data_IF_870253071511
#
_entry.id   IF_870253071511
#
_cell.length_a   1.000
_cell.length_b   1.000
_cell.length_c   1.000
_cell.angle_alpha   90.00
_cell.angle_beta   90.00
_cell.angle_gamma   90.00
#
_symmetry.space_group_name_H-M   'P 1'
#
loop_
_entity.id
_entity.type
_entity.pdbx_description
1 polymer ?
#
# COMPACT_ATOMS: atom_id res chain seq x y z
N UNK A 1 -3.37 43.15 72.40
CA UNK A 1 -3.34 41.60 72.43
C UNK A 1 -3.46 41.24 70.32
N UNK A 2 -2.49 41.24 69.87
CA UNK A 2 -2.31 41.37 68.21
C UNK A 2 -2.01 40.11 67.92
N UNK A 3 -3.14 39.28 67.25
CA UNK A 3 -3.45 38.04 66.66
C UNK A 3 -2.97 37.93 65.36
N UNK A 4 -1.98 37.19 64.91
CA UNK A 4 -1.35 37.39 63.55
C UNK A 4 -1.92 36.26 62.90
N UNK A 5 -3.07 36.41 61.66
CA UNK A 5 -3.98 35.54 60.91
C UNK A 5 -2.21 34.81 59.98
N UNK A 6 -2.11 33.81 59.63
CA UNK A 6 -1.31 33.41 59.31
C UNK A 6 -2.16 32.64 58.00
N UNK A 7 -2.11 32.94 56.86
CA UNK A 7 -2.84 33.00 55.67
C UNK A 7 -2.09 31.89 55.04
N UNK A 8 -2.48 30.22 55.00
CA UNK A 8 -1.71 29.55 54.33
C UNK A 8 -2.61 29.41 52.61
N UNK A 9 -1.36 29.73 51.81
CA UNK A 9 -1.41 29.61 50.45
C UNK A 9 -1.10 28.49 50.01
N UNK A 10 -2.12 27.52 49.54
CA UNK A 10 -2.04 25.56 48.76
C UNK A 10 -1.81 26.21 47.70
N UNK A 11 -0.49 26.32 47.11
CA UNK A 11 -0.30 25.99 45.92
C UNK A 11 -0.30 25.01 45.20
N UNK A 12 -1.86 24.53 44.63
CA UNK A 12 -1.89 23.03 44.01
C UNK A 12 -1.31 23.03 43.11
N UNK A 13 -0.04 22.31 42.55
CA UNK A 13 0.72 21.91 41.07
C UNK A 13 -0.05 20.86 40.31
N UNK A 14 -0.99 21.53 39.73
CA UNK A 14 -1.48 20.80 38.89
C UNK A 14 -0.18 20.04 37.59
N UNK A 15 -0.43 19.06 37.90
CA UNK A 15 1.07 18.12 36.90
C UNK A 15 0.19 17.59 35.67
N UNK A 16 0.31 18.86 34.87
CA UNK A 16 -0.22 18.02 33.36
C UNK A 16 0.64 16.83 33.06
N UNK A 17 0.00 15.81 32.88
CA UNK A 17 0.14 14.64 32.60
C UNK A 17 0.38 14.73 30.94
N UNK A 18 1.38 15.10 30.56
CA UNK A 18 1.54 14.75 29.04
C UNK A 18 1.27 13.34 28.44
N UNK A 19 -0.04 12.89 27.79
CA UNK A 19 0.29 11.70 27.62
C UNK A 19 0.38 11.39 25.83
N UNK A 20 1.56 10.95 25.94
CA UNK A 20 2.03 10.80 24.36
C UNK A 20 1.95 9.79 24.09
N UNK A 21 0.42 10.38 23.31
CA UNK A 21 -0.26 8.86 22.22
C UNK A 21 1.34 8.42 21.19
N UNK A 22 1.96 7.60 21.63
CA UNK A 22 2.81 6.71 20.29
C UNK A 22 1.71 6.57 19.12
N UNK A 23 2.07 6.79 17.53
CA UNK A 23 1.08 6.29 16.70
C UNK A 23 1.10 4.92 17.04
N UNK A 24 -0.21 4.36 16.91
CA UNK A 24 -0.38 2.61 16.91
C UNK A 24 0.29 2.51 15.83
N UNK A 25 0.42 0.86 15.48
CA UNK A 25 1.13 0.51 14.65
C UNK A 25 0.20 -0.02 13.05
N UNK A 26 -1.54 0.29 13.82
CA UNK A 26 -1.68 0.54 12.95
C UNK A 26 -2.24 1.92 11.54
N UNK A 27 -2.10 3.10 12.79
CA UNK A 27 -2.04 4.66 11.99
C UNK A 27 -0.87 4.23 11.16
N UNK A 28 0.48 3.87 11.42
CA UNK A 28 1.66 3.47 10.83
C UNK A 28 1.33 3.02 9.14
N UNK A 29 0.62 1.80 9.58
CA UNK A 29 0.48 0.79 8.72
C UNK A 29 -0.72 1.35 6.98
N UNK A 30 -1.38 2.25 7.65
CA UNK A 30 -2.76 2.85 7.04
C UNK A 30 -2.09 4.11 6.24
N UNK A 31 -1.10 4.80 6.97
CA UNK A 31 0.14 6.00 6.39
C UNK A 31 0.78 5.34 5.15
N UNK A 32 1.15 4.64 5.05
CA UNK A 32 1.56 3.82 4.39
C UNK A 32 1.10 3.20 3.27
N UNK A 33 -0.04 2.77 3.52
CA UNK A 33 -0.93 1.87 2.09
C UNK A 33 -0.75 3.62 1.06
N UNK A 34 -1.27 4.64 2.02
CA UNK A 34 -1.66 5.75 1.42
C UNK A 34 -0.81 6.49 0.30
N UNK A 35 0.77 6.28 1.49
CA UNK A 35 1.92 6.82 0.38
C UNK A 35 2.21 5.57 -0.86
N UNK A 36 1.87 4.08 -0.98
CA UNK A 36 2.07 3.32 -1.78
C UNK A 36 0.92 4.03 -3.24
N UNK A 37 -0.12 3.84 -2.48
CA UNK A 37 -1.20 4.31 -3.67
C UNK A 37 -0.97 5.74 -4.39
N UNK A 38 -0.58 6.52 -3.45
CA UNK A 38 0.02 8.01 -4.10
C UNK A 38 1.10 7.84 -5.34
N UNK A 39 2.56 6.83 -4.55
CA UNK A 39 3.36 6.73 -5.37
C UNK A 39 3.50 6.20 -6.83
N UNK A 40 2.22 4.92 -6.56
CA UNK A 40 1.45 4.42 -7.63
C UNK A 40 0.69 5.34 -8.27
N UNK A 41 -0.12 6.11 -7.91
CA UNK A 41 -1.02 7.04 -8.70
C UNK A 41 -0.39 8.07 -9.89
N UNK A 42 1.05 8.58 -9.18
CA UNK A 42 1.98 9.42 -9.16
C UNK A 42 2.60 9.25 -10.81
N UNK A 43 2.38 7.40 -11.06
CA UNK A 43 3.68 6.95 -12.23
C UNK A 43 2.27 7.23 -13.58
N UNK A 44 1.11 7.19 -13.06
CA UNK A 44 0.21 6.82 -14.03
C UNK A 44 0.31 7.60 -15.78
N UNK A 45 0.52 6.98 -16.73
CA UNK A 45 0.14 7.18 -17.90
C UNK A 45 1.91 7.05 -18.61
N UNK A 46 2.82 6.58 -17.43
CA UNK A 46 4.35 5.63 -17.93
C UNK A 46 4.27 4.80 -19.16
N UNK A 47 4.90 4.61 -19.90
CA UNK A 47 4.90 3.48 -21.13
C UNK A 47 5.42 2.25 -20.28
N UNK A 48 4.30 1.04 -20.73
CA UNK A 48 4.63 -0.48 -20.69
C UNK A 48 6.00 -0.84 -21.40
N UNK A 49 6.85 -0.85 -20.75
CA UNK A 49 8.32 -1.70 -21.30
C UNK A 49 8.13 -3.17 -20.85
N UNK A 50 8.45 -3.77 -21.10
CA UNK A 50 9.11 -5.61 -21.15
C UNK A 50 10.56 -5.19 -20.34
N UNK A 51 10.71 -5.91 -19.18
CA UNK A 51 11.81 -5.72 -18.06
C UNK A 51 11.45 -4.48 -17.75
N UNK A 52 10.66 -3.42 -17.80
CA UNK A 52 11.41 -2.33 -17.33
C UNK A 52 11.14 -2.22 -15.22
N UNK A 53 12.44 -1.09 -14.77
CA UNK A 53 11.71 -1.22 -13.73
C UNK A 53 12.19 0.02 -13.06
N UNK A 54 11.56 1.06 -13.43
CA UNK A 54 12.20 2.66 -13.89
C UNK A 54 11.19 3.51 -14.57
N UNK A 55 10.84 5.04 -14.49
CA UNK A 55 10.05 6.06 -14.98
C UNK A 55 9.88 6.00 -16.53
N UNK A 56 11.00 5.07 -17.18
CA UNK A 56 11.17 5.57 -18.62
C UNK A 56 10.75 4.24 -19.06
N UNK A 57 9.95 3.42 -18.42
CA UNK A 57 8.66 2.47 -18.72
C UNK A 57 8.91 1.49 -18.05
N UNK A 58 7.96 0.66 -17.44
CA UNK A 58 7.41 -0.79 -16.65
C UNK A 58 7.01 -1.50 -17.53
N UNK A 59 7.35 -3.11 -16.91
CA UNK A 59 6.29 -4.09 -16.86
C UNK A 59 5.64 -4.26 -15.74
N UNK A 60 4.28 -4.98 -15.24
CA UNK A 60 3.92 -4.96 -14.24
C UNK A 60 4.12 -5.59 -13.01
N UNK A 61 4.94 -6.20 -12.83
CA UNK A 61 5.97 -6.85 -11.65
C UNK A 61 7.04 -5.80 -11.36
N UNK A 62 7.55 -5.22 -12.38
CA UNK A 62 8.67 -3.38 -12.19
C UNK A 62 8.19 -2.51 -11.73
N UNK A 63 6.92 -2.23 -12.14
CA UNK A 63 6.36 -0.93 -11.80
C UNK A 63 5.86 -1.23 -9.76
N UNK A 64 5.15 -2.29 -9.65
CA UNK A 64 5.22 -2.54 -8.66
C UNK A 64 6.25 -2.87 -7.63
N UNK A 65 7.32 -3.77 -8.09
CA UNK A 65 8.76 -3.50 -6.96
C UNK A 65 8.59 -2.03 -7.18
N UNK A 66 9.18 -1.38 -7.94
CA UNK A 66 9.63 -0.34 -7.73
C UNK A 66 8.73 1.14 -6.87
N UNK A 67 7.34 1.13 -7.26
CA UNK A 67 7.13 1.61 -6.39
C UNK A 67 6.83 0.81 -4.60
N UNK A 68 6.90 -0.07 -4.22
CA UNK A 68 6.96 -0.49 -3.26
C UNK A 68 8.43 -0.46 -2.45
N UNK A 69 9.43 -0.46 -3.05
CA UNK A 69 10.77 -0.10 -3.14
C UNK A 69 10.99 1.66 -2.78
N UNK A 70 10.30 2.19 -3.12
CA UNK A 70 10.37 4.31 -2.77
C UNK A 70 9.45 3.77 -1.43
N UNK A 71 8.55 3.33 -1.37
CA UNK A 71 8.29 3.58 -0.01
C UNK A 71 8.52 2.45 0.83
N UNK A 72 10.18 1.92 0.85
CA UNK A 72 11.02 1.31 2.17
C UNK A 72 10.68 -0.24 2.43
N UNK A 73 9.71 -0.86 1.08
CA UNK A 73 9.58 -2.47 1.47
C UNK A 73 10.29 -3.22 -0.09
N UNK A 74 10.91 -3.96 0.46
CA UNK A 74 11.49 -4.90 -0.45
C UNK A 74 10.68 -6.23 -0.98
N UNK A 75 10.49 -6.29 -2.40
CA UNK A 75 9.70 -7.46 -2.96
C UNK A 75 10.67 -7.75 -4.36
N UNK A 76 10.00 -9.12 -4.76
CA UNK A 76 10.60 -10.22 -5.25
C UNK A 76 10.47 -9.26 -7.06
N UNK A 77 11.37 -9.40 -7.98
CA UNK A 77 11.41 -9.04 -9.21
C UNK A 77 9.99 -9.41 -10.10
N UNK A 78 9.81 -10.51 -10.20
CA UNK A 78 8.92 -10.93 -11.45
C UNK A 78 8.09 -11.59 -10.40
N UNK A 79 6.30 -11.15 -11.17
CA UNK A 79 5.10 -11.71 -10.84
C UNK A 79 4.97 -13.05 -9.88
N UNK A 80 5.77 -14.01 -10.18
CA UNK A 80 5.25 -15.62 -9.50
C UNK A 80 6.39 -15.25 -8.37
N UNK A 81 7.38 -14.79 -8.28
CA UNK A 81 7.97 -14.74 -6.76
C UNK A 81 7.10 -14.10 -6.01
N UNK A 82 6.68 -12.65 -6.51
CA UNK A 82 5.65 -11.56 -5.96
C UNK A 82 4.57 -12.22 -5.26
N UNK A 83 4.08 -13.59 -6.23
CA UNK A 83 2.50 -14.61 -5.66
C UNK A 83 2.75 -15.23 -4.23
N UNK A 84 3.94 -15.76 -4.53
CA UNK A 84 4.89 -16.71 -3.50
C UNK A 84 5.16 -16.24 -2.28
N UNK A 85 5.71 -15.49 -2.45
CA UNK A 85 6.51 -14.41 -1.38
C UNK A 85 5.67 -13.75 -0.22
N UNK A 86 4.44 -13.05 -1.02
CA UNK A 86 3.56 -12.07 -0.08
C UNK A 86 2.31 -13.01 0.43
N UNK A 87 2.02 -12.42 1.87
CA UNK A 87 0.87 -13.09 2.85
C UNK A 87 0.00 -13.11 1.81
N UNK A 88 -0.76 -14.78 1.61
CA UNK A 88 -2.25 -14.87 1.46
C UNK A 88 -3.24 -13.94 1.99
N UNK A 89 -3.70 -13.20 1.10
CA UNK A 89 -5.63 -12.76 1.57
C UNK A 89 -6.44 -13.28 1.09
N UNK A 90 -7.61 -13.02 1.65
CA UNK A 90 -9.21 -13.39 1.28
C UNK A 90 -9.73 -12.17 -0.19
N UNK A 91 -9.61 -12.09 -0.88
CA UNK A 91 -10.55 -11.57 -1.49
C UNK A 91 -11.29 -10.15 -0.63
N UNK A 92 -12.22 -11.07 0.38
CA UNK A 92 -12.90 -9.98 0.58
C UNK A 92 -12.44 -8.94 1.61
N UNK A 93 -10.97 -9.32 2.18
CA UNK A 93 -10.31 -8.62 2.97
C UNK A 93 -9.45 -7.43 2.30
N UNK A 94 -9.13 -7.21 0.97
CA UNK A 94 -8.22 -6.60 0.33
C UNK A 94 -8.52 -5.12 0.62
N UNK A 95 -7.12 -4.59 0.52
CA UNK A 95 -7.07 -2.99 1.44
C UNK A 95 -6.24 -2.61 0.68
N UNK A 96 -6.73 -0.98 0.22
CA UNK A 96 -5.87 -0.12 -0.74
C UNK A 96 -4.36 -0.39 -0.51
N UNK A 97 -3.23 -1.34 -1.33
CA UNK A 97 -2.36 -1.66 -1.49
C UNK A 97 -1.55 -2.67 -1.66
N UNK A 98 -2.95 -3.30 -1.37
CA UNK A 98 -2.48 -5.05 -1.83
C UNK A 98 -2.12 -5.51 -3.52
N UNK A 99 -1.81 -6.20 -3.26
CA UNK A 99 -1.19 -6.90 -4.64
C UNK A 99 -2.66 -8.03 -5.11
N UNK A 100 -2.67 -7.59 -6.60
CA UNK A 100 -3.73 -9.20 -7.08
C UNK A 100 -2.91 -9.17 -8.47
N UNK A 101 -3.20 -10.55 -8.68
CA UNK A 101 -2.52 -11.37 -9.68
C UNK A 101 -3.52 -12.04 -10.38
N UNK A 102 -3.25 -12.09 -11.70
CA UNK A 102 -3.57 -12.77 -12.92
C UNK A 102 -2.74 -13.69 -13.73
N UNK A 103 -3.52 -14.30 -14.32
CA UNK A 103 -2.69 -15.52 -14.97
C UNK A 103 -2.89 -14.53 -16.96
N UNK A 104 -2.51 -14.06 -17.40
CA UNK A 104 -2.50 -13.18 -18.52
C UNK A 104 -2.32 -14.25 -19.83
N UNK A 105 -0.60 -14.05 -19.45
CA UNK A 105 0.53 -14.37 -20.66
C UNK A 105 1.02 -15.76 -20.85
N UNK A 106 0.66 -16.36 -19.89
CA UNK A 106 1.45 -17.69 -19.05
C UNK A 106 0.86 -18.45 -18.13
N UNK A 107 0.99 -19.49 -17.80
CA UNK A 107 0.17 -19.97 -17.02
C UNK A 107 0.74 -19.74 -15.64
N UNK A 108 -0.05 -19.82 -14.56
CA UNK A 108 0.25 -19.12 -13.61
C UNK A 108 0.18 -17.62 -12.97
N UNK A 109 0.64 -17.18 -11.85
CA UNK A 109 0.60 -15.26 -11.87
C UNK A 109 1.47 -14.83 -12.49
N UNK A 110 1.02 -14.41 -13.72
CA UNK A 110 2.22 -13.65 -14.97
C UNK A 110 1.91 -12.32 -15.03
N UNK A 111 0.20 -11.17 -14.24
CA UNK A 111 0.16 -10.14 -14.02
C UNK A 111 0.32 -10.21 -12.73
N UNK A 112 0.11 -8.66 -12.49
CA UNK A 112 0.20 -8.10 -11.06
C UNK A 112 -0.77 -6.79 -11.34
N UNK A 113 -0.94 -6.37 -10.21
CA UNK A 113 -0.83 -4.87 -10.14
C UNK A 113 -1.21 -4.95 -8.44
N UNK A 114 -1.82 -3.49 -8.20
CA UNK A 114 -1.82 -2.98 -7.06
C UNK A 114 -3.43 -2.49 -6.26
N UNK A 115 -3.72 -3.04 -5.92
CA UNK A 115 -5.56 -2.47 -5.38
C UNK A 115 -5.50 -1.32 -4.70
N UNK A 116 -6.38 -0.46 -5.32
CA UNK A 116 -6.46 0.62 -5.10
C UNK A 116 -7.82 1.31 -4.32
N UNK A 117 -8.40 0.63 -4.03
CA UNK A 117 -10.06 0.29 -3.58
C UNK A 117 -11.34 0.26 -4.42
N UNK A 118 -12.52 0.00 -4.06
CA UNK A 118 -13.43 0.00 -5.35
C UNK A 118 -13.64 -0.90 -6.52
N UNK A 119 -13.25 -1.86 -6.34
CA UNK A 119 -12.60 -3.14 -7.10
C UNK A 119 -11.90 -2.40 -8.50
N UNK A 120 -11.23 -1.65 -7.87
CA UNK A 120 -10.09 -1.23 -8.88
C UNK A 120 -8.57 -1.62 -8.44
N UNK A 121 -7.55 -1.41 -9.52
CA UNK A 121 -6.25 -1.59 -9.39
C UNK A 121 -5.69 -0.92 -10.49
N UNK A 122 -4.17 -0.44 -10.00
CA UNK A 122 -3.23 0.21 -11.22
C UNK A 122 -2.53 -0.64 -11.46
N UNK A 123 -1.58 -0.72 -12.46
CA UNK A 123 -1.10 -2.03 -13.15
C UNK A 123 -0.57 -0.92 -14.75
N UNK A 124 0.99 -1.86 -14.90
CA UNK A 124 1.74 -2.01 -16.10
C UNK A 124 0.54 -2.28 -17.16
N UNK A 125 -0.48 -2.05 -17.47
CA UNK A 125 -1.29 -2.87 -18.95
C UNK A 125 -0.32 -2.67 -20.52
N UNK A 126 0.43 -3.94 -20.84
CA UNK A 126 0.81 -3.92 -22.29
C UNK A 126 0.36 -2.77 -23.46
N UNK A 127 -0.94 -2.59 -23.37
CA UNK A 127 -1.06 -1.37 -24.82
C UNK A 127 -1.41 -0.22 -23.91
N UNK A 128 -1.13 0.21 -22.70
CA UNK A 128 -1.79 1.16 -21.76
C UNK A 128 -0.89 2.30 -21.29
N UNK A 129 0.16 1.03 -20.76
CA UNK A 129 1.20 1.76 -19.35
C UNK A 129 0.87 1.56 -18.43
N UNK A 130 0.82 2.47 -17.65
CA UNK A 130 0.23 2.23 -16.26
C UNK A 130 -0.47 3.03 -15.75
N UNK A 131 -2.12 2.31 -15.76
CA UNK A 131 -3.65 2.62 -15.70
C UNK A 131 -4.10 1.98 -14.93
N UNK A 132 -5.54 2.23 -14.95
CA UNK A 132 -6.18 1.95 -13.53
C UNK A 132 -7.67 1.02 -14.41
N UNK A 133 -7.51 -0.24 -14.38
CA UNK A 133 -8.83 -0.88 -14.50
C UNK A 133 -9.43 -1.60 -12.89
N UNK A 134 -10.52 -2.39 -13.29
CA UNK A 134 -11.49 -2.88 -12.45
C UNK A 134 -11.57 -4.34 -12.57
N UNK A 135 -11.51 -5.31 -11.37
CA UNK A 135 -11.80 -6.51 -11.36
C UNK A 135 -12.77 -6.67 -11.71
N UNK A 136 -13.78 -6.14 -11.98
CA UNK A 136 -15.13 -6.82 -12.40
C UNK A 136 -15.48 -6.40 -13.84
N UNK A 137 -14.20 -6.23 -14.42
CA UNK A 137 -14.01 -6.28 -15.79
C UNK A 137 -13.95 -7.98 -16.50
N UNK A 138 -14.54 -8.36 -17.40
CA UNK A 138 -14.63 -9.88 -17.79
C UNK A 138 -13.18 -10.28 -17.86
N UNK A 139 -12.27 -9.26 -18.76
CA UNK A 139 -11.36 -10.28 -18.78
C UNK A 139 -10.27 -10.36 -17.54
N UNK A 140 -10.30 -9.34 -16.48
CA UNK A 140 -9.50 -9.25 -15.20
C UNK A 140 -9.99 -10.47 -14.82
N UNK A 141 -11.64 -10.52 -14.37
CA UNK A 141 -12.34 -10.97 -13.62
C UNK A 141 -12.42 -12.59 -13.84
N UNK A 142 -11.98 -13.03 -14.95
CA UNK A 142 -11.85 -14.62 -15.33
C UNK A 142 -10.42 -15.11 -14.97
N UNK A 143 -9.60 -14.00 -14.51
CA UNK A 143 -8.43 -14.65 -14.71
C UNK A 143 -7.45 -14.07 -13.71
N UNK A 144 -8.40 -14.02 -12.53
CA UNK A 144 -7.84 -13.65 -11.00
C UNK A 144 -7.50 -14.69 -10.16
N UNK A 145 -6.61 -14.38 -10.07
CA UNK A 145 -6.14 -15.92 -9.03
C UNK A 145 -6.05 -15.74 -7.39
N UNK A 146 -5.92 -14.74 -7.10
CA UNK A 146 -5.85 -14.01 -5.46
C UNK A 146 -5.20 -12.44 -5.58
N UNK A 147 -4.84 -13.04 -4.10
CA UNK A 147 -4.26 -11.47 -3.58
C UNK A 147 -3.16 -11.92 -2.57
N UNK A 148 -2.42 -10.64 -2.42
CA UNK A 148 -1.26 -10.91 -1.32
C UNK A 148 -0.84 -9.55 -0.66
N UNK A 149 -0.19 -9.72 0.48
CA UNK A 149 -0.07 -8.38 1.12
C UNK A 149 1.55 -8.28 1.28
N UNK A 150 2.18 -7.13 1.55
CA UNK A 150 3.41 -6.86 2.09
C UNK A 150 3.45 -5.88 2.91
N UNK A 151 1.97 -5.59 3.68
CA UNK A 151 1.92 -4.20 4.20
C UNK A 151 1.50 -5.11 5.65
N UNK A 152 1.90 -5.39 6.84
CA UNK A 152 1.33 -5.69 8.05
C UNK A 152 0.35 -4.97 8.39
#
# INVERSE_FOLDING_TARGET
MKGKLFCFLLLTVFAFSSVLFAPSAYANNQDLRQEIIRTALHLKGVSYRWGGTTPSGFDCSGFVQYVFRINGISIPRDADSQYYDGDKISTSDLKPGDLVFFQTYESGPSHVGIYIGDNRFIHAAYHGGIMVDSLNESYYAERYLGARSYID
#
